data_IF_229785207799
#
_entry.id   IF_229785207799
#
_cell.length_a   1.000
_cell.length_b   1.000
_cell.length_c   1.000
_cell.angle_alpha   90.00
_cell.angle_beta   90.00
_cell.angle_gamma   90.00
#
_symmetry.space_group_name_H-M   'P 1'
#
loop_
_entity.id
_entity.type
_entity.pdbx_description
1 polymer ?
#
# COMPACT_ATOMS: atom_id res chain seq x y z
N UNK A 1 -41.75 4.16 -23.20
CA UNK A 1 -42.34 3.36 -22.84
C UNK A 1 -41.67 3.08 -21.56
N UNK A 2 -41.70 2.93 -20.33
CA UNK A 2 -41.51 3.05 -18.97
C UNK A 2 -40.16 3.74 -18.18
N UNK A 3 -40.70 4.56 -17.93
CA UNK A 3 -39.55 5.22 -16.79
C UNK A 3 -39.32 4.13 -15.91
N UNK A 4 -38.71 3.21 -15.68
CA UNK A 4 -37.81 3.11 -14.74
C UNK A 4 -37.68 3.70 -13.60
N UNK A 5 -37.95 4.34 -12.82
CA UNK A 5 -37.45 5.49 -11.78
C UNK A 5 -37.30 4.03 -10.90
N UNK A 6 -35.03 3.65 -10.89
CA UNK A 6 -34.50 3.83 -10.17
C UNK A 6 -34.74 3.97 -8.51
N UNK A 7 -35.90 3.30 -7.64
CA UNK A 7 -36.07 3.66 -6.46
C UNK A 7 -34.75 3.07 -5.73
N UNK A 8 -33.55 3.64 -5.55
CA UNK A 8 -32.03 3.47 -4.63
C UNK A 8 -33.44 2.87 -3.41
N UNK A 9 -32.95 2.26 -2.44
CA UNK A 9 -33.30 1.38 -1.45
C UNK A 9 -33.08 2.75 -0.13
N UNK A 10 -33.70 3.06 0.43
CA UNK A 10 -33.83 4.47 1.16
C UNK A 10 -33.15 3.19 2.48
N UNK A 11 -31.85 3.12 2.82
CA UNK A 11 -31.61 2.21 4.33
C UNK A 11 -32.09 2.79 5.16
N UNK A 12 -32.11 2.57 6.12
CA UNK A 12 -32.55 2.92 7.93
C UNK A 12 -31.41 2.97 8.60
N UNK A 13 -29.89 2.10 8.15
CA UNK A 13 -29.02 1.99 8.91
C UNK A 13 -27.69 1.53 8.02
N UNK A 14 -26.75 2.19 7.92
CA UNK A 14 -25.44 1.79 7.48
C UNK A 14 -25.31 -0.14 7.05
N UNK A 15 -25.37 -0.87 8.66
CA UNK A 15 -25.08 -2.11 8.29
C UNK A 15 -26.70 -2.97 7.52
N UNK A 16 -27.48 -2.35 7.37
CA UNK A 16 -28.52 -2.93 6.30
C UNK A 16 -28.08 -2.62 5.23
N UNK A 17 -27.72 -1.46 4.89
CA UNK A 17 -26.97 -1.10 3.75
C UNK A 17 -25.99 -2.38 2.81
N UNK A 18 -24.84 -2.62 4.13
CA UNK A 18 -24.04 -3.23 3.39
C UNK A 18 -24.36 -4.93 3.30
N UNK A 19 -25.28 -5.31 4.55
CA UNK A 19 -26.26 -6.72 4.18
C UNK A 19 -26.35 -6.92 2.68
N UNK A 20 -27.30 -6.27 2.43
CA UNK A 20 -28.43 -5.46 1.33
C UNK A 20 -26.68 -5.95 0.02
N UNK A 21 -26.20 -5.00 0.35
CA UNK A 21 -24.69 -4.82 -0.91
C UNK A 21 -24.30 -6.70 -1.33
N UNK A 22 -23.76 -7.10 -0.03
CA UNK A 22 -22.68 -8.42 0.46
C UNK A 22 -23.88 -9.46 -0.28
N UNK A 23 -25.36 -9.44 -0.17
CA UNK A 23 -26.10 -10.23 -0.33
C UNK A 23 -26.14 -10.34 -1.96
N UNK A 24 -26.44 -8.77 -2.67
CA UNK A 24 -26.50 -9.02 -4.26
C UNK A 24 -24.99 -9.20 -4.91
N UNK A 25 -24.25 -9.06 -4.20
CA UNK A 25 -22.48 -9.49 -4.57
C UNK A 25 -22.82 -10.48 -4.67
N UNK A 26 -22.63 -11.61 -4.14
CA UNK A 26 -23.23 -12.73 -3.55
C UNK A 26 -23.74 -13.53 -4.82
N UNK A 27 -24.92 -13.09 -4.78
CA UNK A 27 -25.95 -13.56 -5.92
C UNK A 27 -25.35 -13.20 -7.29
N UNK A 28 -24.37 -12.22 -7.68
CA UNK A 28 -24.30 -11.87 -8.82
C UNK A 28 -22.89 -12.56 -9.03
N UNK A 29 -21.82 -12.95 -7.85
CA UNK A 29 -20.98 -13.92 -7.82
C UNK A 29 -21.49 -15.28 -8.62
N UNK A 30 -22.15 -15.88 -8.26
CA UNK A 30 -22.69 -16.79 -8.34
C UNK A 30 -23.19 -16.76 -10.10
N UNK A 31 -23.97 -15.80 -10.56
CA UNK A 31 -24.31 -15.50 -11.75
C UNK A 31 -23.10 -15.44 -12.52
N UNK A 32 -21.87 -14.79 -12.27
CA UNK A 32 -20.74 -14.41 -12.73
C UNK A 32 -20.19 -15.77 -12.69
N UNK A 33 -19.81 -16.70 -11.85
CA UNK A 33 -19.46 -17.65 -12.17
C UNK A 33 -20.13 -19.07 -12.99
N UNK A 34 -21.01 -18.93 -13.32
CA UNK A 34 -22.34 -19.77 -14.05
C UNK A 34 -21.98 -19.10 -15.72
N UNK A 35 -21.70 -17.70 -15.77
CA UNK A 35 -21.32 -17.34 -16.65
C UNK A 35 -20.07 -17.58 -17.57
N UNK A 36 -19.05 -17.64 -16.21
CA UNK A 36 -17.28 -18.14 -16.24
C UNK A 36 -17.29 -19.59 -17.18
N UNK A 37 -18.26 -20.64 -16.83
CA UNK A 37 -18.36 -22.08 -16.73
C UNK A 37 -18.91 -22.45 -18.14
N UNK A 38 -19.88 -21.20 -18.74
CA UNK A 38 -20.58 -21.21 -19.93
C UNK A 38 -19.35 -20.64 -21.36
N UNK A 39 -17.77 -20.31 -21.10
CA UNK A 39 -17.41 -19.65 -21.57
C UNK A 39 -17.58 -18.56 -21.94
N UNK A 40 -18.77 -17.63 -21.59
CA UNK A 40 -19.33 -16.14 -21.78
C UNK A 40 -18.56 -15.39 -20.99
N UNK A 41 -17.23 -14.95 -21.17
CA UNK A 41 -16.77 -13.62 -20.84
C UNK A 41 -17.01 -12.29 -20.57
N UNK A 42 -17.85 -11.87 -22.02
CA UNK A 42 -18.37 -10.48 -21.92
C UNK A 42 -19.60 -10.51 -20.77
N UNK A 43 -20.46 -11.25 -20.79
CA UNK A 43 -21.79 -11.25 -19.94
C UNK A 43 -21.24 -11.54 -18.66
N UNK A 44 -19.54 -12.40 -18.31
CA UNK A 44 -19.46 -12.20 -16.72
C UNK A 44 -18.32 -10.87 -16.30
N UNK A 45 -18.10 -10.27 -17.82
CA UNK A 45 -17.31 -8.84 -17.14
C UNK A 45 -19.09 -8.02 -16.92
N UNK A 46 -19.79 -7.76 -17.94
CA UNK A 46 -20.54 -7.26 -17.41
C UNK A 46 -21.38 -7.35 -15.90
N UNK A 47 -21.07 -8.47 -15.49
CA UNK A 47 -21.46 -9.12 -14.36
C UNK A 47 -20.93 -8.24 -13.24
N UNK A 48 -19.46 -8.47 -13.40
CA UNK A 48 -18.02 -8.07 -12.93
C UNK A 48 -18.44 -6.83 -12.91
N UNK A 49 -18.75 -5.81 -13.40
CA UNK A 49 -18.72 -4.28 -13.73
C UNK A 49 -20.26 -4.16 -12.78
N UNK A 50 -20.98 -4.74 -12.62
CA UNK A 50 -22.18 -4.60 -11.70
C UNK A 50 -22.01 -4.57 -10.04
N UNK A 51 -20.82 -5.76 -9.92
CA UNK A 51 -20.15 -5.84 -8.80
C UNK A 51 -19.52 -4.73 -8.06
N UNK A 52 -18.75 -4.21 -9.25
CA UNK A 52 -17.41 -3.12 -8.34
C UNK A 52 -18.83 -1.89 -8.57
N UNK A 53 -20.08 -1.86 -9.54
CA UNK A 53 -20.86 -0.96 -8.98
C UNK A 53 -21.29 -0.22 -7.27
N UNK A 54 -21.08 -1.51 -6.60
CA UNK A 54 -21.17 -1.22 -5.28
C UNK A 54 -20.19 -0.36 -4.35
N UNK A 55 -18.89 -0.30 -4.88
CA UNK A 55 -17.98 0.30 -4.53
C UNK A 55 -18.29 2.04 -4.72
N UNK A 56 -19.19 2.47 -5.56
CA UNK A 56 -19.84 4.08 -5.48
C UNK A 56 -20.28 4.32 -4.48
N UNK A 57 -20.64 3.75 -3.20
CA UNK A 57 -21.08 4.03 -2.05
C UNK A 57 -20.40 5.47 -1.20
N UNK A 58 -21.42 6.44 -0.81
CA UNK A 58 -20.64 7.28 -0.50
C UNK A 58 -21.54 7.56 1.55
N UNK A 59 -22.36 6.57 1.62
CA UNK A 59 -22.62 6.82 2.25
C UNK A 59 -21.87 5.61 3.84
N UNK A 60 -21.37 4.53 3.61
CA UNK A 60 -20.41 3.90 3.68
C UNK A 60 -19.25 4.30 5.08
N UNK A 61 -18.98 4.36 6.33
CA UNK A 61 -17.64 4.56 7.00
C UNK A 61 -16.85 3.95 6.62
N UNK A 62 -15.32 3.87 6.39
CA UNK A 62 -14.46 3.31 6.01
C UNK A 62 -14.03 2.19 6.20
N UNK A 63 -14.09 1.47 7.52
CA UNK A 63 -13.97 0.08 7.94
C UNK A 63 -15.21 -0.72 7.66
N UNK A 64 -16.82 -0.14 7.51
CA UNK A 64 -17.73 -1.15 6.42
C UNK A 64 -17.36 -0.70 4.93
N UNK A 65 -16.70 -0.17 4.16
CA UNK A 65 -16.45 -0.35 3.11
C UNK A 65 -14.92 -1.13 2.70
N UNK A 66 -14.23 -1.01 3.76
CA UNK A 66 -13.02 -2.28 3.68
C UNK A 66 -13.90 -3.39 3.81
N UNK A 67 -14.58 -3.79 4.90
CA UNK A 67 -15.26 -5.16 4.49
C UNK A 67 -15.82 -5.46 3.46
N UNK A 68 -16.61 -4.52 2.80
CA UNK A 68 -17.53 -4.78 1.08
C UNK A 68 -15.64 -4.81 -0.12
N UNK A 69 -14.95 -4.26 0.14
CA UNK A 69 -13.52 -4.07 -0.24
C UNK A 69 -12.89 -5.47 -0.65
N UNK A 70 -12.76 -6.27 0.79
CA UNK A 70 -12.05 -7.67 0.70
C UNK A 70 -13.37 -8.69 0.44
N UNK A 71 -14.83 -8.69 0.54
CA UNK A 71 -15.34 -9.15 -0.52
C UNK A 71 -15.21 -9.20 -1.90
N UNK A 72 -15.32 -8.02 -2.32
CA UNK A 72 -15.23 -7.81 -4.48
C UNK A 72 -13.38 -8.15 -4.65
N UNK A 73 -12.28 -7.85 -3.97
CA UNK A 73 -11.39 -8.10 -3.56
C UNK A 73 -11.17 -9.96 -3.75
N UNK A 74 -11.98 -10.80 -3.37
CA UNK A 74 -11.89 -11.90 -3.62
C UNK A 74 -12.66 -12.59 -4.40
N UNK A 75 -13.54 -12.07 -5.04
CA UNK A 75 -14.54 -12.29 -5.71
C UNK A 75 -13.35 -11.69 -7.31
N UNK A 76 -13.17 -10.76 -7.48
CA UNK A 76 -12.19 -10.69 -8.52
C UNK A 76 -10.90 -11.22 -8.77
N UNK A 77 -10.52 -11.93 -7.67
CA UNK A 77 -9.26 -12.82 -7.44
C UNK A 77 -9.69 -14.38 -7.95
N UNK A 78 -10.81 -14.81 -7.81
CA UNK A 78 -11.18 -15.86 -8.74
C UNK A 78 -11.39 -15.83 -9.82
N UNK A 79 -12.01 -14.54 -10.30
CA UNK A 79 -12.30 -13.84 -11.70
C UNK A 79 -10.99 -13.65 -12.46
N UNK A 80 -9.95 -13.60 -12.38
CA UNK A 80 -8.19 -13.54 -12.46
C UNK A 80 -7.92 -15.10 -12.91
N UNK A 81 -7.97 -16.01 -11.89
CA UNK A 81 -8.00 -17.27 -11.81
C UNK A 81 -8.48 -17.64 -13.19
N UNK A 82 -9.75 -17.42 -13.37
CA UNK A 82 -10.69 -18.34 -14.20
C UNK A 82 -10.71 -17.48 -15.51
N UNK A 83 -10.25 -16.55 -15.44
CA UNK A 83 -10.04 -16.11 -17.06
C UNK A 83 -8.41 -16.18 -17.46
N UNK A 84 -7.99 -16.51 -16.65
CA UNK A 84 -6.26 -17.03 -17.24
C UNK A 84 -6.02 -18.32 -17.72
N UNK A 85 -6.68 -19.12 -16.91
CA UNK A 85 -7.19 -20.29 -17.71
C UNK A 85 -8.07 -20.48 -18.62
N UNK A 86 -9.04 -19.58 -19.29
CA UNK A 86 -9.42 -19.65 -20.48
C UNK A 86 -8.55 -18.90 -21.51
N UNK A 87 -8.69 -20.21 -22.50
CA UNK A 87 -7.57 -19.62 -24.09
C UNK A 87 -8.66 -18.70 -24.96
N UNK A 88 -8.41 -18.03 -24.32
CA UNK A 88 -8.90 -16.91 -25.56
C UNK A 88 -7.86 -16.14 -25.81
N UNK A 89 -7.91 -15.69 -27.14
CA UNK A 89 -6.65 -15.40 -28.35
C UNK A 89 -6.71 -13.46 -28.17
N UNK A 90 -7.24 -12.58 -27.21
CA UNK A 90 -6.95 -11.29 -27.34
C UNK A 90 -7.77 -11.03 -25.91
N UNK A 91 -6.78 -10.58 -25.02
CA UNK A 91 -6.82 -9.91 -23.96
C UNK A 91 -6.80 -8.58 -23.90
N UNK A 92 -6.11 -7.76 -24.47
CA UNK A 92 -5.62 -6.77 -25.07
C UNK A 92 -7.65 -6.00 -25.08
N UNK A 93 -7.94 -6.67 -26.38
CA UNK A 93 -9.53 -6.57 -26.79
C UNK A 93 -10.42 -6.18 -25.35
N UNK A 94 -10.11 -7.08 -24.79
CA UNK A 94 -11.12 -7.11 -23.54
C UNK A 94 -10.72 -6.05 -22.58
N UNK A 95 -9.21 -5.79 -22.62
CA UNK A 95 -8.56 -4.04 -21.82
C UNK A 95 -9.50 -3.53 -22.49
N UNK A 96 -9.13 -3.09 -23.55
CA UNK A 96 -9.79 -1.84 -24.25
C UNK A 96 -11.51 -2.02 -24.15
N UNK A 97 -11.80 -2.84 -24.15
CA UNK A 97 -13.49 -2.81 -23.89
C UNK A 97 -13.73 -2.24 -22.98
N UNK A 98 -13.11 -2.91 -21.24
CA UNK A 98 -13.21 -2.62 -20.30
C UNK A 98 -13.19 -0.64 -20.72
N UNK A 99 -12.55 -0.15 -21.13
CA UNK A 99 -12.73 1.31 -21.25
C UNK A 99 -14.21 1.99 -20.91
N UNK A 100 -14.38 1.28 -22.49
CA UNK A 100 -15.82 2.37 -22.57
C UNK A 100 -16.34 2.11 -21.20
N UNK A 101 -16.69 1.48 -20.44
CA UNK A 101 -17.41 1.64 -19.05
C UNK A 101 -17.10 3.57 -18.65
N UNK A 102 -18.74 3.79 -18.30
CA UNK A 102 -19.18 5.35 -17.82
C UNK A 102 -18.73 5.39 -16.16
N UNK A 103 -18.59 4.30 -15.52
CA UNK A 103 -18.58 4.53 -14.41
C UNK A 103 -17.12 4.66 -14.09
N UNK A 104 -16.02 5.52 -13.54
CA UNK A 104 -15.19 5.38 -13.16
C UNK A 104 -14.35 4.34 -12.30
N UNK A 105 -14.88 4.08 -10.98
CA UNK A 105 -14.01 3.17 -9.73
C UNK A 105 -14.67 1.75 -10.59
N UNK A 106 -15.62 1.44 -11.08
CA UNK A 106 -16.10 0.06 -11.36
C UNK A 106 -15.01 -0.28 -12.62
N UNK A 107 -15.07 0.81 -13.38
CA UNK A 107 -14.06 0.69 -14.70
C UNK A 107 -12.45 0.63 -14.37
N UNK A 108 -12.01 1.04 -13.05
CA UNK A 108 -10.70 1.06 -13.01
C UNK A 108 -10.16 -0.39 -12.25
N UNK A 109 -11.20 -0.68 -11.13
CA UNK A 109 -11.25 -2.77 -11.13
C UNK A 109 -10.94 -2.81 -12.19
N UNK A 110 -12.17 -3.19 -12.81
CA UNK A 110 -11.93 -3.89 -13.98
C UNK A 110 -10.01 -4.05 -14.90
N UNK A 111 -9.86 -2.52 -15.20
CA UNK A 111 -8.76 -2.16 -15.90
C UNK A 111 -7.68 -2.73 -15.03
N UNK A 112 -7.56 -2.97 -13.19
CA UNK A 112 -6.35 -3.39 -12.82
C UNK A 112 -6.50 -5.03 -13.32
N UNK A 113 -7.85 -5.45 -13.39
CA UNK A 113 -7.94 -7.14 -13.39
C UNK A 113 -7.64 -7.27 -14.51
N UNK A 114 -8.25 -7.24 -15.69
CA UNK A 114 -7.80 -7.58 -16.60
C UNK A 114 -6.43 -6.71 -17.76
N UNK A 115 -5.79 -5.36 -17.00
CA UNK A 115 -4.52 -5.88 -16.78
C UNK A 115 -3.86 -6.47 -16.44
N UNK A 116 -3.56 -6.82 -15.37
CA UNK A 116 -2.54 -8.09 -14.39
C UNK A 116 -3.09 -9.25 -15.17
N UNK A 117 -3.61 -9.69 -15.89
CA UNK A 117 -3.89 -11.10 -17.09
C UNK A 117 -3.54 -10.36 -18.36
N UNK A 118 -3.41 -9.44 -18.37
CA UNK A 118 -2.31 -9.43 -20.11
C UNK A 118 -0.94 -9.01 -19.64
N UNK A 119 -0.87 -8.34 -18.08
CA UNK A 119 0.79 -8.90 -18.13
C UNK A 119 0.73 -10.19 -18.11
N UNK A 120 0.46 -11.11 -16.72
CA UNK A 120 0.74 -12.69 -17.29
C UNK A 120 0.63 -13.62 -18.28
N UNK A 121 -0.03 -12.95 -19.03
CA UNK A 121 -0.03 -13.80 -21.00
C UNK A 121 1.07 -12.97 -21.60
N UNK A 122 1.50 -11.90 -21.38
CA UNK A 122 2.67 -11.45 -21.80
C UNK A 122 2.36 -10.61 -23.02
N UNK A 123 1.08 -10.58 -22.91
CA UNK A 123 0.24 -9.13 -24.47
C UNK A 123 1.00 -8.13 -24.48
N UNK A 124 1.20 -7.29 -22.93
CA UNK A 124 1.36 -6.29 -23.38
C UNK A 124 2.75 -5.78 -22.35
N UNK A 125 3.56 -4.71 -22.97
CA UNK A 125 4.40 -4.32 -21.71
C UNK A 125 4.38 -4.02 -20.45
N UNK A 126 5.35 -5.05 -19.73
CA UNK A 126 4.57 -4.12 -18.32
C UNK A 126 4.67 -3.01 -17.70
N UNK A 127 5.92 -2.32 -18.19
CA UNK A 127 6.32 -0.76 -17.59
C UNK A 127 5.02 -0.13 -18.51
N UNK A 128 4.82 -0.22 -19.92
CA UNK A 128 3.12 0.67 -20.58
C UNK A 128 2.18 0.64 -19.62
N UNK A 129 1.61 -0.70 -19.19
CA UNK A 129 0.70 -1.01 -18.13
C UNK A 129 0.84 -0.51 -17.47
N UNK A 130 1.83 -0.14 -16.54
CA UNK A 130 1.68 0.31 -14.74
C UNK A 130 1.66 1.68 -14.97
N UNK A 131 2.42 2.12 -16.17
CA UNK A 131 2.32 3.78 -16.25
C UNK A 131 1.06 4.07 -16.57
N UNK A 132 0.23 3.48 -17.36
CA UNK A 132 -1.32 4.01 -17.89
C UNK A 132 -1.95 3.63 -16.69
N UNK A 133 -1.89 2.81 -15.56
CA UNK A 133 -3.16 2.18 -14.51
C UNK A 133 -2.36 3.28 -13.34
N UNK A 134 -1.56 3.81 -13.39
CA UNK A 134 -0.92 4.86 -12.81
C UNK A 134 -1.74 5.97 -12.66
N UNK A 135 -1.29 6.49 -14.11
CA UNK A 135 -2.50 7.99 -15.11
C UNK A 135 -3.75 7.58 -14.59
N UNK A 136 -3.79 6.86 -15.10
CA UNK A 136 -5.57 6.36 -15.13
C UNK A 136 -6.16 6.25 -13.30
N UNK A 137 -5.55 5.94 -12.49
CA UNK A 137 -6.03 6.05 -11.00
C UNK A 137 -6.03 7.08 -10.52
N UNK A 138 -5.21 8.33 -10.95
CA UNK A 138 -5.17 9.84 -10.84
C UNK A 138 -6.73 10.39 -10.62
N UNK A 139 -7.68 9.75 -11.59
CA UNK A 139 -9.25 10.37 -11.87
C UNK A 139 -9.72 9.94 -10.65
N UNK A 140 -9.38 9.25 -9.68
CA UNK A 140 -10.48 8.86 -8.27
C UNK A 140 -9.61 9.50 -7.11
N UNK A 141 -10.28 11.21 -6.45
CA UNK A 141 -9.35 11.81 -5.95
C UNK A 141 -10.35 11.69 -4.63
N UNK A 142 -11.63 11.05 -4.95
CA UNK A 142 -11.96 10.62 -3.54
C UNK A 142 -11.16 10.22 -2.30
N UNK A 143 -10.73 10.36 -0.89
CA UNK A 143 -9.69 9.49 -0.73
C UNK A 143 -10.02 8.49 0.01
N UNK A 144 -10.69 7.76 0.37
CA UNK A 144 -11.06 6.17 0.82
C UNK A 144 -11.24 5.44 -0.35
N UNK A 145 -12.02 5.99 -1.82
CA UNK A 145 -12.06 4.81 -2.66
C UNK A 145 -10.74 4.70 -3.50
N UNK A 146 -10.13 6.02 -3.57
CA UNK A 146 -8.54 6.25 -4.11
C UNK A 146 -7.47 5.27 -3.43
N UNK A 147 -7.65 5.44 -2.00
CA UNK A 147 -6.83 4.42 -1.28
C UNK A 147 -7.15 3.09 -1.24
N UNK A 148 -8.47 2.74 -1.70
CA UNK A 148 -8.87 1.14 -1.92
C UNK A 148 -8.31 0.77 -3.30
N UNK A 149 -8.64 1.68 -4.25
CA UNK A 149 -8.36 1.38 -5.30
C UNK A 149 -6.68 1.29 -5.51
N UNK A 150 -6.30 2.04 -5.04
CA UNK A 150 -4.84 1.76 -5.35
C UNK A 150 -4.35 0.47 -4.26
N UNK A 151 -4.35 0.12 -3.37
CA UNK A 151 -4.71 -0.66 -2.59
C UNK A 151 -4.62 -2.19 -3.43
N UNK A 152 -6.02 -2.35 -4.31
CA UNK A 152 -6.13 -2.95 -5.22
C UNK A 152 -5.41 -3.25 -5.91
N UNK A 153 -5.25 -2.15 -6.87
CA UNK A 153 -3.99 -2.06 -8.05
C UNK A 153 -2.86 -2.90 -7.25
N UNK A 154 -2.47 -2.63 -6.17
CA UNK A 154 -0.67 -2.88 -6.22
C UNK A 154 -1.13 -4.44 -5.59
N UNK A 155 -2.29 -4.26 -4.72
CA UNK A 155 -2.02 -6.42 -4.67
C UNK A 155 -2.12 -6.95 -5.56
N UNK A 156 -3.00 -6.95 -6.99
CA UNK A 156 -2.70 -7.15 -7.94
C UNK A 156 -1.85 -7.70 -8.49
N UNK A 157 -0.76 -6.66 -8.49
CA UNK A 157 -0.25 -6.85 -9.63
C UNK A 157 1.28 -7.00 -8.94
N UNK A 158 1.73 -6.84 -7.36
CA UNK A 158 2.66 -7.06 -6.79
C UNK A 158 3.61 -8.08 -7.44
N UNK A 159 3.09 -9.65 -7.72
CA UNK A 159 3.74 -10.68 -8.36
C UNK A 159 4.57 -10.36 -9.90
N UNK A 160 3.72 -9.54 -10.58
CA UNK A 160 4.29 -9.24 -11.72
C UNK A 160 5.44 -8.00 -11.87
N UNK A 161 5.73 -7.40 -10.68
CA UNK A 161 6.52 -6.37 -10.92
C UNK A 161 7.82 -6.77 -11.49
N UNK A 162 8.56 -6.25 -12.57
CA UNK A 162 10.01 -6.26 -12.89
C UNK A 162 10.60 -6.20 -11.18
N UNK A 163 11.98 -7.64 -11.17
CA UNK A 163 13.07 -8.09 -10.12
C UNK A 163 14.50 -7.55 -10.67
N UNK A 164 14.31 -7.56 -12.51
CA UNK A 164 15.67 -7.60 -13.15
C UNK A 164 16.72 -6.23 -12.72
N UNK A 165 17.80 -6.32 -12.57
CA UNK A 165 18.58 -5.00 -12.83
C UNK A 165 18.91 -4.58 -13.89
N UNK A 166 18.56 -5.51 -14.59
CA UNK A 166 19.80 -5.19 -16.18
C UNK A 166 17.68 -5.38 -16.95
N UNK A 167 17.98 -4.38 -17.95
CA UNK A 167 17.15 -4.85 -19.00
C UNK A 167 17.51 -5.61 -20.24
N UNK A 168 17.30 -7.95 -19.54
CA UNK A 168 17.32 -8.15 -20.75
C UNK A 168 16.75 -8.03 -21.87
N UNK A 169 15.88 -7.24 -21.68
CA UNK A 169 14.89 -7.12 -22.72
C UNK A 169 14.23 -5.71 -22.88
N UNK A 170 14.11 -5.02 -23.66
CA UNK A 170 13.05 -3.96 -24.07
C UNK A 170 11.41 -3.71 -23.21
N UNK A 171 10.90 -5.40 -23.09
CA UNK A 171 9.88 -5.67 -22.95
C UNK A 171 9.75 -6.51 -21.00
N UNK A 172 10.44 -6.59 -20.85
CA UNK A 172 10.89 -6.67 -18.84
C UNK A 172 10.90 -6.17 -18.19
N UNK A 173 10.87 -4.68 -18.40
CA UNK A 173 11.35 -3.38 -17.45
C UNK A 173 12.32 -4.00 -16.21
N UNK A 174 12.71 -2.67 -15.70
CA UNK A 174 13.53 -2.65 -15.00
C UNK A 174 13.50 -2.83 -13.28
N UNK A 175 14.18 -2.93 -12.38
CA UNK A 175 13.92 -2.59 -11.12
C UNK A 175 13.70 -1.28 -10.66
N UNK A 176 13.66 -0.35 -11.02
CA UNK A 176 13.46 1.34 -11.39
C UNK A 176 12.24 1.25 -12.07
N UNK A 177 11.88 0.68 -12.62
CA UNK A 177 10.38 1.10 -12.79
C UNK A 177 9.71 0.77 -11.92
N UNK A 178 9.63 -0.54 -10.98
CA UNK A 178 9.69 -1.45 -10.13
C UNK A 178 9.25 -0.16 -8.73
N UNK A 179 10.54 0.27 -8.23
CA UNK A 179 10.42 1.34 -7.67
C UNK A 179 9.80 2.44 -7.76
N UNK A 180 10.18 3.22 -8.87
CA UNK A 180 9.28 3.94 -9.25
C UNK A 180 7.77 4.53 -9.12
N UNK A 181 7.26 3.23 -9.64
CA UNK A 181 5.67 2.80 -9.79
C UNK A 181 5.38 2.76 -8.39
N UNK A 182 6.22 1.85 -7.52
CA UNK A 182 5.51 1.95 -5.61
C UNK A 182 5.77 3.51 -5.11
N UNK A 183 6.98 4.23 -5.31
CA UNK A 183 7.40 5.31 -5.29
C UNK A 183 5.95 6.16 -5.09
N UNK A 184 5.61 6.26 -6.33
CA UNK A 184 4.10 6.97 -7.18
C UNK A 184 3.15 6.85 -6.52
N UNK A 185 3.04 5.11 -6.30
CA UNK A 185 1.76 4.69 -5.82
C UNK A 185 1.89 5.39 -4.25
N UNK A 186 2.72 4.74 -3.72
CA UNK A 186 3.24 5.51 -1.85
C UNK A 186 3.02 7.01 -2.18
N UNK A 187 2.96 7.80 -2.71
CA UNK A 187 3.30 9.17 -1.95
C UNK A 187 1.50 9.88 -2.61
N UNK A 188 1.21 8.74 -3.69
CA UNK A 188 -0.37 9.33 -3.97
C UNK A 188 -1.27 8.55 -2.54
N UNK A 189 -1.01 7.77 -2.25
CA UNK A 189 -1.75 6.81 -1.34
C UNK A 189 -1.67 7.61 0.02
N UNK A 190 -0.32 8.46 0.31
CA UNK A 190 -0.34 9.05 1.72
C UNK A 190 -0.88 10.34 1.57
N UNK A 191 -0.58 11.19 0.04
CA UNK A 191 -1.64 12.17 -0.01
C UNK A 191 -2.99 12.18 0.08
N UNK A 192 -3.32 10.96 -0.57
CA UNK A 192 -4.78 10.32 -0.24
C UNK A 192 -5.58 10.24 1.63
N UNK A 193 -4.58 9.42 2.23
CA UNK A 193 -4.77 9.31 3.84
C UNK A 193 -4.49 10.44 4.76
N UNK A 194 -3.60 11.35 4.34
CA UNK A 194 -3.63 13.16 4.89
C UNK A 194 -4.92 13.29 4.52
N UNK A 195 -5.50 13.68 3.53
CA UNK A 195 -7.24 14.09 3.19
C UNK A 195 -7.98 13.35 3.75
N UNK A 196 -7.90 12.25 4.26
CA UNK A 196 -8.58 11.62 4.83
C UNK A 196 -8.70 11.66 6.44
N UNK A 197 -7.66 11.69 6.63
CA UNK A 197 -7.35 11.57 8.45
C UNK A 197 -7.92 13.03 8.81
N UNK A 198 -7.67 14.29 7.93
CA UNK A 198 -8.46 15.47 8.90
C UNK A 198 -10.35 15.28 9.31
N UNK A 199 -10.89 14.32 8.23
CA UNK A 199 -12.03 14.16 8.32
C UNK A 199 -12.36 13.07 9.05
N UNK A 200 -11.76 12.00 9.45
CA UNK A 200 -12.14 10.77 10.09
C UNK A 200 -10.99 9.97 10.85
N UNK A 201 -10.62 10.83 12.46
CA UNK A 201 -9.17 10.31 12.81
C UNK A 201 -9.76 8.55 13.62
N UNK A 202 -10.77 8.12 13.65
CA UNK A 202 -10.85 7.33 14.24
C UNK A 202 -10.54 5.33 13.44
N UNK A 203 -10.25 6.05 12.28
CA UNK A 203 -9.95 4.74 11.09
C UNK A 203 -8.29 5.06 10.49
N UNK A 204 -7.80 5.73 11.21
CA UNK A 204 -6.32 6.35 10.68
C UNK A 204 -5.69 5.01 10.82
N UNK A 205 -5.88 4.05 11.81
CA UNK A 205 -4.53 2.78 11.77
C UNK A 205 -4.81 1.96 10.37
N UNK A 206 -6.35 1.53 10.32
CA UNK A 206 -6.43 0.63 9.31
C UNK A 206 -6.07 1.66 7.61
N UNK A 207 -6.02 2.42 7.26
CA UNK A 207 -5.73 3.48 6.58
C UNK A 207 -4.50 3.50 5.96
N UNK A 208 -3.38 3.91 7.04
CA UNK A 208 -2.03 3.53 7.27
C UNK A 208 -1.47 2.03 6.98
N UNK A 209 -2.13 1.35 7.29
CA UNK A 209 -1.55 0.28 7.00
C UNK A 209 -1.79 -0.81 5.50
N UNK A 210 -2.68 0.35 4.49
CA UNK A 210 -2.87 0.20 3.25
C UNK A 210 -1.23 1.00 2.47
N UNK A 211 -1.68 2.22 2.92
CA UNK A 211 0.04 2.73 2.80
C UNK A 211 1.03 2.14 2.75
N UNK A 212 1.09 1.60 4.04
CA UNK A 212 2.29 0.80 4.15
C UNK A 212 2.56 -0.69 3.72
N UNK A 213 1.78 -1.07 2.86
CA UNK A 213 1.43 -2.16 2.07
C UNK A 213 2.80 -1.71 0.76
N UNK A 214 2.43 -0.76 0.31
CA UNK A 214 3.52 -0.43 -0.72
C UNK A 214 5.11 -0.50 0.00
N UNK A 215 5.99 -0.35 1.14
CA UNK A 215 7.07 -0.83 1.82
C UNK A 215 7.13 -1.31 2.06
N UNK A 216 6.27 -3.16 2.33
CA UNK A 216 6.46 -4.25 2.30
C UNK A 216 6.37 -5.31 1.25
N UNK A 217 6.43 -4.13 -0.03
CA UNK A 217 6.29 -4.72 -1.25
C UNK A 217 7.77 -4.21 -1.71
N UNK A 218 8.30 -2.98 -0.97
CA UNK A 218 9.38 -2.58 -1.52
C UNK A 218 10.58 -3.27 -1.00
N UNK A 219 10.26 -3.69 0.43
CA UNK A 219 11.58 -4.56 1.32
C UNK A 219 11.49 -5.89 0.47
N UNK A 220 11.07 -6.45 -0.10
CA UNK A 220 10.66 -7.63 -0.34
C UNK A 220 11.61 -7.46 -2.09
N UNK A 221 11.84 -6.19 -2.55
CA UNK A 221 12.85 -6.32 -3.77
C UNK A 221 14.02 -6.04 -3.32
N UNK A 222 14.93 -7.22 -4.36
CA UNK A 222 16.11 -7.33 -3.87
C UNK A 222 16.99 -5.79 -4.49
N UNK A 223 17.12 -4.51 -3.32
CA UNK A 223 17.12 -3.38 -4.04
C UNK A 223 18.55 -3.39 -3.52
N UNK A 224 19.25 -2.83 -4.17
CA UNK A 224 20.79 -2.09 -3.92
C UNK A 224 20.70 -0.94 -2.93
N UNK A 225 21.85 -0.98 -2.13
CA UNK A 225 22.28 -0.18 -0.79
C UNK A 225 22.23 1.44 -1.31
N UNK A 226 22.80 1.30 -2.40
CA UNK A 226 23.09 2.83 -3.10
C UNK A 226 21.68 3.35 -3.49
N UNK A 227 20.50 2.98 -3.67
CA UNK A 227 19.31 3.08 -4.37
C UNK A 227 18.43 3.41 -3.52
N UNK A 228 18.82 2.41 -2.55
CA UNK A 228 18.03 3.01 -1.42
C UNK A 228 18.41 4.11 -0.37
N UNK A 229 19.57 4.40 -0.01
CA UNK A 229 20.03 5.20 0.42
C UNK A 229 19.76 6.72 -0.41
N UNK A 230 19.99 6.73 -1.54
CA UNK A 230 20.05 8.18 -2.08
C UNK A 230 18.38 8.19 -2.89
N UNK A 231 17.59 7.35 -3.21
CA UNK A 231 16.02 8.07 -3.53
C UNK A 231 15.41 7.32 -2.97
N UNK A 232 15.28 5.88 -2.53
CA UNK A 232 14.22 5.24 -2.08
C UNK A 232 13.80 6.15 -0.31
N UNK A 233 14.78 6.25 0.00
CA UNK A 233 14.63 6.19 2.17
C UNK A 233 14.13 8.21 1.60
N UNK A 234 15.00 8.92 1.10
CA UNK A 234 14.81 10.41 1.00
C UNK A 234 13.30 10.90 0.47
N UNK A 235 12.75 10.06 -0.19
CA UNK A 235 11.21 10.18 -0.63
C UNK A 235 10.32 9.68 0.15
N UNK A 236 10.22 8.74 0.36
CA UNK A 236 9.53 7.99 2.05
C UNK A 236 9.66 9.08 3.18
N UNK A 237 10.73 9.63 3.60
CA UNK A 237 10.98 10.12 4.46
C UNK A 237 10.53 11.96 4.96
N UNK A 238 10.67 12.09 3.52
CA UNK A 238 10.36 13.66 2.76
C UNK A 238 8.32 13.48 3.08
N UNK A 239 7.65 12.46 2.31
CA UNK A 239 6.30 12.45 2.53
C UNK A 239 6.04 12.34 3.75
N UNK A 240 6.71 11.77 4.77
CA UNK A 240 6.12 11.72 5.93
C UNK A 240 6.59 12.76 6.89
N UNK A 241 7.83 13.51 6.63
CA UNK A 241 7.25 14.56 7.17
C UNK A 241 6.58 15.49 6.99
N UNK A 242 5.73 15.90 5.46
CA UNK A 242 4.99 16.11 4.91
C UNK A 242 3.55 15.53 5.86
N UNK A 243 3.50 14.71 5.69
CA UNK A 243 2.08 13.96 6.41
C UNK A 243 1.49 15.40 7.36
N UNK A 244 2.36 15.74 8.30
CA UNK A 244 1.59 16.82 9.54
C UNK A 244 0.75 16.20 9.95
N UNK A 245 0.79 14.76 10.32
CA UNK A 245 -0.38 14.62 11.47
C UNK A 245 0.14 13.44 12.22
N UNK A 246 0.41 13.01 14.01
CA UNK A 246 0.94 12.71 14.71
C UNK A 246 0.72 11.11 14.29
N UNK A 247 -0.11 10.43 14.31
CA UNK A 247 -0.68 9.04 14.27
C UNK A 247 0.08 8.11 13.00
N UNK A 248 -0.32 9.29 11.53
CA UNK A 248 0.48 8.44 10.51
C UNK A 248 2.07 8.96 10.24
N UNK A 249 2.48 9.81 10.91
CA UNK A 249 4.33 9.78 11.21
C UNK A 249 4.42 8.86 12.31
N UNK A 250 3.83 8.72 13.41
CA UNK A 250 4.32 7.27 14.62
C UNK A 250 3.90 6.11 13.36
N UNK A 251 3.35 6.01 13.00
CA UNK A 251 2.70 4.78 12.09
C UNK A 251 3.76 4.63 10.98
N UNK A 252 4.13 5.55 10.26
CA UNK A 252 4.20 5.39 8.75
C UNK A 252 6.07 5.34 9.54
N UNK A 253 6.48 6.18 10.67
CA UNK A 253 7.84 6.13 10.87
C UNK A 253 7.87 4.44 11.39
N UNK A 254 7.31 3.91 11.89
CA UNK A 254 7.42 2.54 12.41
C UNK A 254 7.09 1.17 11.35
N UNK A 255 6.61 1.56 10.19
CA UNK A 255 6.34 0.49 8.65
C UNK A 255 7.43 0.67 8.25
N UNK A 256 8.72 2.10 8.10
CA UNK A 256 9.32 2.08 7.79
C UNK A 256 10.73 1.20 8.36
N UNK A 257 11.04 1.46 9.64
CA UNK A 257 11.76 0.58 10.59
C UNK A 257 11.74 -0.63 10.17
N UNK A 258 10.05 -1.20 10.57
CA UNK A 258 9.62 -2.93 10.50
C UNK A 258 10.40 -3.34 9.32
N UNK A 259 9.61 -2.82 7.97
CA UNK A 259 9.53 -3.31 6.79
C UNK A 259 10.86 -3.29 6.18
N UNK A 260 12.37 -2.82 6.04
CA UNK A 260 13.68 -2.99 5.76
C UNK A 260 14.58 -4.00 6.78
N UNK A 261 15.23 -4.39 6.10
CA UNK A 261 16.04 -4.91 6.73
C UNK A 261 17.27 -4.55 7.37
N UNK A 262 17.81 -4.66 8.90
CA UNK A 262 19.07 -3.70 9.98
C UNK A 262 20.23 -3.37 9.07
N UNK A 263 20.52 -3.99 7.99
CA UNK A 263 21.39 -3.47 7.30
C UNK A 263 21.49 -2.24 6.60
N UNK A 264 20.07 -2.07 6.36
CA UNK A 264 19.99 -0.85 5.41
C UNK A 264 19.67 0.37 6.46
N UNK A 265 19.14 0.22 7.66
CA UNK A 265 19.09 1.10 8.94
C UNK A 265 20.13 1.73 9.36
N UNK A 266 21.23 1.05 8.95
CA UNK A 266 22.45 0.93 9.54
C UNK A 266 23.17 2.10 8.88
N UNK A 267 23.46 1.84 7.67
CA UNK A 267 23.37 2.99 6.52
C UNK A 267 22.45 4.40 6.79
N UNK A 268 21.57 4.29 6.82
CA UNK A 268 20.63 4.99 6.59
C UNK A 268 19.87 6.05 8.82
N UNK A 269 21.01 5.35 9.39
CA UNK A 269 20.23 5.66 10.75
C UNK A 269 20.51 6.94 10.61
N UNK A 270 21.48 8.15 10.36
CA UNK A 270 21.58 9.29 10.60
C UNK A 270 20.34 10.01 9.83
N UNK A 271 19.84 10.22 8.44
CA UNK A 271 18.31 10.47 8.36
C UNK A 271 17.30 9.90 9.11
N UNK A 272 17.35 8.24 9.24
CA UNK A 272 16.24 8.34 10.42
C UNK A 272 15.96 8.70 11.14
N UNK A 273 16.62 8.92 11.98
CA UNK A 273 16.83 9.86 13.46
C UNK A 273 16.45 11.00 13.57
N UNK A 274 16.80 12.25 12.58
CA UNK A 274 16.88 13.35 12.40
C UNK A 274 15.14 13.39 11.77
N UNK A 275 14.80 12.62 11.07
CA UNK A 275 13.35 12.20 10.83
C UNK A 275 12.23 12.02 12.19
N UNK A 276 12.95 11.01 12.96
CA UNK A 276 12.01 11.19 14.29
C UNK A 276 11.88 12.31 15.09
N UNK A 277 13.22 13.10 14.96
CA UNK A 277 13.72 14.35 15.92
C UNK A 277 12.74 15.57 15.46
N UNK A 278 12.61 15.78 13.77
CA UNK A 278 11.90 16.63 13.59
C UNK A 278 10.45 16.63 12.79
N UNK A 279 10.04 15.43 13.86
CA UNK A 279 8.67 15.09 13.62
C UNK A 279 7.52 15.86 14.31
N UNK A 280 6.45 16.15 14.64
CA UNK A 280 5.43 16.69 15.00
C UNK A 280 5.47 16.54 16.35
N UNK A 281 5.06 17.46 17.65
CA UNK A 281 5.14 17.47 18.32
C UNK A 281 3.81 16.49 19.04
N UNK A 282 3.79 15.61 19.44
CA UNK A 282 3.28 14.32 20.50
C UNK A 282 3.30 13.10 19.70
N UNK A 283 4.21 12.96 19.04
CA UNK A 283 4.73 11.66 18.31
C UNK A 283 5.65 11.12 19.38
N UNK A 284 5.47 9.76 19.55
CA UNK A 284 5.86 8.97 20.57
C UNK A 284 7.39 8.59 19.81
N UNK A 285 8.24 9.61 20.41
CA UNK A 285 9.69 9.43 20.08
C UNK A 285 10.22 8.15 20.82
N UNK A 286 10.10 8.28 21.84
CA UNK A 286 10.46 6.52 22.60
C UNK A 286 10.18 5.53 22.54
N UNK A 287 8.72 5.23 21.93
CA UNK A 287 8.25 3.94 21.24
C UNK A 287 9.21 3.62 19.81
N UNK A 288 9.62 4.35 18.64
CA UNK A 288 9.64 4.54 17.43
C UNK A 288 11.43 4.18 17.66
N UNK A 289 12.22 4.82 18.56
CA UNK A 289 13.46 4.59 19.08
C UNK A 289 13.66 2.90 19.71
N UNK A 290 12.73 2.94 20.69
CA UNK A 290 12.65 1.24 20.46
C UNK A 290 12.70 0.52 20.15
N UNK A 291 11.45 0.50 18.95
CA UNK A 291 11.65 -0.25 17.69
C UNK A 291 12.51 -0.39 16.87
N UNK A 292 13.01 0.66 16.49
CA UNK A 292 14.88 0.74 15.91
C UNK A 292 16.06 0.29 16.32
N UNK A 293 15.87 0.13 17.80
CA UNK A 293 17.27 -0.51 18.50
C UNK A 293 16.48 -1.47 19.17
N UNK A 294 15.38 -2.12 18.66
CA UNK A 294 14.97 -3.44 18.92
C UNK A 294 16.07 -4.19 17.94
N UNK A 295 15.34 -3.56 16.64
CA UNK A 295 15.71 -4.10 15.02
C UNK A 295 16.74 -4.30 14.73
N UNK A 296 17.68 -3.06 15.20
CA UNK A 296 19.16 -2.68 14.93
C UNK A 296 20.41 -4.29 16.47
N UNK A 297 19.13 -5.01 17.45
CA UNK A 297 19.67 -5.80 18.41
C UNK A 297 19.80 -7.20 17.39
N UNK A 298 18.20 -7.26 16.94
CA UNK A 298 17.81 -8.41 16.17
C UNK A 298 19.03 -8.54 14.81
N UNK A 299 19.41 -7.51 14.91
CA UNK A 299 20.91 -7.49 13.14
C UNK A 299 21.73 -8.06 13.84
N UNK A 300 22.27 -7.34 14.94
CA UNK A 300 23.58 -7.36 15.35
C UNK A 300 23.76 -9.00 15.82
N UNK A 301 22.57 -9.85 16.46
CA UNK A 301 22.33 -11.18 16.74
C UNK A 301 23.00 -12.42 15.24
N UNK A 302 21.90 -11.85 14.52
CA UNK A 302 22.13 -12.39 13.51
C UNK A 302 23.35 -12.22 12.17
N UNK A 303 23.81 -11.16 12.18
CA UNK A 303 24.95 -10.67 11.04
C UNK A 303 25.79 -9.51 11.63
N UNK A 304 26.75 -10.13 12.43
CA UNK A 304 28.01 -8.52 13.09
C UNK A 304 28.88 -8.89 11.47
N UNK A 305 28.47 -7.94 10.84
CA UNK A 305 29.42 -7.70 9.58
C UNK A 305 29.87 -6.44 9.43
N UNK A 306 29.56 -5.40 10.46
CA UNK A 306 29.94 -3.28 9.70
C UNK A 306 30.65 -3.24 11.24
N UNK A 307 31.91 -2.36 10.88
CA UNK A 307 32.23 -1.79 12.25
C UNK A 307 31.93 0.02 12.22
N UNK A 308 30.78 0.09 11.83
CA UNK A 308 30.34 1.08 12.29
C UNK A 308 29.78 1.58 13.92
N UNK A 309 30.87 2.46 14.03
CA UNK A 309 30.32 3.23 15.66
C UNK A 309 28.68 3.96 16.00
N UNK A 310 28.30 2.97 15.84
CA UNK A 310 26.86 3.22 16.43
C UNK A 310 26.24 4.37 17.73
N UNK A 311 27.24 4.53 18.65
CA UNK A 311 27.40 5.31 20.03
C UNK A 311 27.35 6.99 19.66
N UNK A 312 27.91 7.23 19.04
CA UNK A 312 27.76 8.98 19.08
C UNK A 312 27.08 9.21 17.43
N UNK A 313 26.24 8.31 16.83
CA UNK A 313 24.45 8.52 16.39
C UNK A 313 23.91 8.60 17.21
N UNK A 314 23.79 7.54 17.92
CA UNK A 314 22.89 7.35 18.98
C UNK A 314 22.92 8.64 19.97
N UNK A 315 23.79 8.81 20.52
CA UNK A 315 24.17 9.83 21.62
C UNK A 315 23.52 11.32 21.38
N UNK A 316 24.47 11.58 19.85
CA UNK A 316 23.77 13.00 19.93
C UNK A 316 22.40 13.12 19.56
N UNK A 317 21.57 11.92 18.52
CA UNK A 317 20.14 11.75 18.37
C UNK A 317 19.42 11.57 19.53
N UNK A 318 19.56 10.78 20.91
CA UNK A 318 18.96 10.75 22.27
C UNK A 318 18.87 12.20 22.77
N UNK A 319 20.17 12.93 22.80
CA UNK A 319 20.35 14.27 23.13
C UNK A 319 19.58 15.59 22.62
N UNK A 320 18.98 15.01 20.84
CA UNK A 320 18.33 16.08 20.59
C UNK A 320 16.94 15.74 20.82
N UNK A 321 16.67 14.50 20.27
CA UNK A 321 15.01 14.17 21.04
C UNK A 321 15.11 14.18 22.49
N UNK A 322 15.76 14.48 23.51
CA UNK A 322 15.83 15.06 25.05
C UNK A 322 15.27 16.38 24.88
N UNK A 323 15.63 17.31 24.57
CA UNK A 323 15.90 18.45 24.00
C UNK A 323 14.32 19.02 23.64
N UNK A 324 13.52 17.81 23.15
CA UNK A 324 12.25 18.20 22.17
C UNK A 324 10.78 17.70 23.02
N UNK A 325 11.85 16.81 23.67
CA UNK A 325 10.12 16.13 24.63
C UNK A 325 10.75 16.71 26.30
N UNK A 326 10.09 17.81 26.96
CA UNK A 326 9.97 18.48 28.28
C UNK A 326 9.37 17.16 29.17
N UNK A 327 8.76 16.77 28.37
CA UNK A 327 7.78 15.85 29.38
C UNK A 327 8.03 14.50 29.56
N UNK A 328 8.37 13.52 28.98
CA UNK A 328 8.79 12.11 29.13
C UNK A 328 10.01 11.32 29.68
N UNK A 329 10.48 12.16 30.86
CA UNK A 329 11.63 11.48 31.29
C UNK A 329 11.37 10.02 32.04
N UNK A 330 10.36 9.81 32.13
CA UNK A 330 10.39 7.74 32.74
C UNK A 330 10.45 7.17 31.78
N UNK A 331 9.72 7.72 30.47
CA UNK A 331 9.87 6.75 29.29
C UNK A 331 10.95 6.73 28.72
N UNK A 332 11.85 7.94 28.83
CA UNK A 332 12.94 7.82 28.10
C UNK A 332 14.09 6.79 29.12
N UNK A 333 13.96 6.90 30.96
CA UNK A 333 14.86 6.07 31.43
C UNK A 333 14.13 4.44 30.65
N UNK A 334 12.88 4.28 30.38
CA UNK A 334 12.83 2.89 30.29
C UNK A 334 13.53 2.65 28.84
N UNK A 335 14.06 3.73 28.30
CA UNK A 335 14.73 3.26 26.99
C UNK A 335 16.21 3.31 27.44
N UNK A 336 16.98 3.37 28.38
CA UNK A 336 18.08 3.16 28.59
C UNK A 336 18.88 1.58 28.49
N UNK A 337 17.75 0.55 29.46
CA UNK A 337 18.02 -0.80 29.26
C UNK A 337 18.18 -1.09 28.19
N UNK A 338 17.60 -1.18 26.76
CA UNK A 338 17.89 -1.36 25.44
C UNK A 338 18.86 -0.66 24.84
N UNK A 339 19.18 0.49 24.98
CA UNK A 339 20.06 1.05 24.38
C UNK A 339 21.52 0.27 25.46
N UNK A 340 21.54 -0.20 26.60
CA UNK A 340 22.92 -0.46 26.96
C UNK A 340 22.78 -1.55 26.34
N UNK A 341 22.10 -2.13 26.19
CA UNK A 341 21.67 -4.04 25.47
C UNK A 341 22.30 -4.11 23.99
N UNK A 342 21.85 -3.18 23.04
CA UNK A 342 22.63 -2.40 21.83
C UNK A 342 23.82 -2.11 21.96
N UNK A 343 24.20 -1.50 23.17
CA UNK A 343 25.69 -1.28 23.21
C UNK A 343 26.83 -2.25 23.71
N UNK A 344 26.10 -3.47 24.85
CA UNK A 344 26.87 -4.43 25.31
C UNK A 344 26.57 -5.53 23.98
N UNK A 345 25.72 -5.53 22.84
CA UNK A 345 25.58 -6.87 21.89
C UNK A 345 26.81 -5.81 20.86
N UNK A 346 26.78 -4.93 20.69
CA UNK A 346 27.97 -4.18 19.27
C UNK A 346 28.90 -4.14 20.05
N UNK A 347 29.58 -3.95 21.02
CA UNK A 347 31.03 -3.56 21.74
C UNK A 347 31.46 -4.69 22.45
N UNK A 348 30.95 -5.82 23.34
CA UNK A 348 31.23 -6.37 24.23
C UNK A 348 31.43 -7.85 23.59
N UNK A 349 31.45 -8.21 22.30
CA UNK A 349 31.60 -9.24 21.32
C UNK A 349 32.23 -8.91 20.25
#
# INVERSE_FOLDING_TARGET
MSDQKSTKPIYTTEEEEINFRVNSIKQSDIKMNKELDNEKIHEAIETAYNIADHLRTITLTPKLYYSLYIEIQTIFTTLISRICEIKQKSILKLYERVQYYSHVVPRLYLMCTIGSICIAKKEVQITLLLNDLLEMCKCVQHPSKGLFLRSYLLYVIKNYLPTTLIENNKTEGSLDDSIQFLLTNFIEMNKLNIRLAQRQQENQVQLCQLVAMNLSILSNLDIPQNTYKTIILPQILQQIILCGDVHSQTYLIDAVIQAFPGKFQLLTLKPILRTIVTSQNGVNIVELLKSLIKQLINYIIIEKTDETDIYPLFDNSLKDALKHEENNKKEFIGLLPLYIELLEHWYIK
#
